data_IF_746350266762
#
_entry.id   IF_746350266762
#
_cell.length_a   1.000
_cell.length_b   1.000
_cell.length_c   1.000
_cell.angle_alpha   90.00
_cell.angle_beta   90.00
_cell.angle_gamma   90.00
#
_symmetry.space_group_name_H-M   'P 1'
#
loop_
_entity.id
_entity.type
_entity.pdbx_description
1 polymer ?
#
# COMPACT_ATOMS: atom_id res chain seq x y z
N UNK A 1 -19.35 8.12 -16.97
CA UNK A 1 -19.18 8.90 -15.17
C UNK A 1 -20.51 8.54 -14.94
N UNK A 2 -20.86 7.84 -13.76
CA UNK A 2 -21.93 7.73 -13.30
C UNK A 2 -22.07 8.59 -12.31
N UNK A 3 -22.42 9.74 -12.38
CA UNK A 3 -22.84 10.75 -11.42
C UNK A 3 -23.36 10.71 -9.53
N UNK A 4 -21.92 10.73 -9.00
CA UNK A 4 -22.34 10.19 -8.06
C UNK A 4 -22.86 11.00 -6.67
N UNK A 5 -24.01 11.55 -6.90
CA UNK A 5 -24.99 12.55 -6.51
C UNK A 5 -26.59 12.07 -5.31
N UNK A 6 -26.29 10.56 -5.21
CA UNK A 6 -27.62 10.45 -4.58
C UNK A 6 -27.23 9.56 -3.04
N UNK A 7 -25.90 9.64 -2.84
CA UNK A 7 -25.50 8.70 -1.27
C UNK A 7 -26.07 10.21 -0.30
N UNK A 8 -26.91 10.13 0.26
CA UNK A 8 -27.75 10.81 1.02
C UNK A 8 -26.70 11.32 2.61
N UNK A 9 -26.52 12.39 3.04
CA UNK A 9 -25.85 13.14 4.46
C UNK A 9 -25.30 11.54 5.38
N UNK A 10 -26.56 11.06 5.43
CA UNK A 10 -26.36 10.36 6.53
C UNK A 10 -25.07 8.72 6.38
N UNK A 11 -24.61 8.71 5.26
CA UNK A 11 -23.93 7.61 4.92
C UNK A 11 -22.14 7.54 4.69
N UNK A 12 -22.17 8.25 5.50
CA UNK A 12 -20.43 8.46 5.46
C UNK A 12 -20.56 8.39 7.12
N UNK A 13 -19.24 7.11 7.28
CA UNK A 13 -18.67 6.95 8.48
C UNK A 13 -17.68 8.46 9.00
N UNK A 14 -18.15 9.16 9.83
CA UNK A 14 -16.94 10.13 9.95
C UNK A 14 -15.97 9.79 11.34
N UNK A 15 -16.57 9.07 11.62
CA UNK A 15 -15.20 8.30 12.85
C UNK A 15 -14.05 7.64 11.66
N UNK A 16 -14.39 7.01 10.69
CA UNK A 16 -13.09 6.80 10.05
C UNK A 16 -12.11 7.97 9.26
N UNK A 17 -13.12 9.16 9.20
CA UNK A 17 -12.32 10.13 8.63
C UNK A 17 -11.85 11.31 9.77
N UNK A 18 -12.00 11.43 11.21
CA UNK A 18 -11.41 11.82 12.38
C UNK A 18 -10.26 11.89 12.27
N UNK A 19 -9.67 10.71 12.12
CA UNK A 19 -8.03 10.40 12.42
C UNK A 19 -7.68 11.26 11.10
N UNK A 20 -7.58 11.06 9.86
CA UNK A 20 -7.22 11.54 8.89
C UNK A 20 -7.30 13.52 9.25
N UNK A 21 -8.27 13.56 9.86
CA UNK A 21 -8.43 15.04 10.11
C UNK A 21 -7.64 15.84 10.88
N UNK A 22 -7.07 15.01 12.13
CA UNK A 22 -6.94 15.38 13.22
C UNK A 22 -5.49 15.18 13.12
N UNK A 23 -5.10 14.22 12.45
CA UNK A 23 -3.82 14.18 12.23
C UNK A 23 -2.63 15.25 11.14
N UNK A 24 -3.67 16.27 10.19
CA UNK A 24 -3.36 17.05 9.61
C UNK A 24 -2.01 16.87 8.54
N UNK A 25 -2.15 15.16 8.73
CA UNK A 25 -0.84 14.27 7.47
C UNK A 25 -1.44 14.80 6.10
N UNK A 26 -3.02 14.22 5.93
CA UNK A 26 -3.74 14.69 4.55
C UNK A 26 -4.42 16.07 4.08
N UNK A 27 -4.08 16.64 3.04
CA UNK A 27 -4.43 17.49 2.60
C UNK A 27 -6.29 17.29 2.41
N UNK A 28 -6.72 18.38 2.19
CA UNK A 28 -8.57 18.13 1.81
C UNK A 28 -8.65 17.14 0.88
N UNK A 29 -7.88 17.50 0.13
CA UNK A 29 -8.27 17.29 -0.98
C UNK A 29 -8.05 15.34 -1.50
N UNK A 30 -6.82 15.03 -0.61
CA UNK A 30 -6.54 13.48 -0.26
C UNK A 30 -8.11 12.76 0.70
N UNK A 31 -8.05 13.67 1.37
CA UNK A 31 -8.71 13.29 1.61
C UNK A 31 -10.49 12.89 1.38
N UNK A 32 -11.00 14.31 0.09
CA UNK A 32 -12.13 13.66 -0.53
C UNK A 32 -11.85 12.73 -1.51
N UNK A 33 -10.44 12.47 -2.17
CA UNK A 33 -10.36 11.75 -2.54
C UNK A 33 -10.22 9.91 -2.06
N UNK A 34 -9.71 9.90 -0.41
CA UNK A 34 -9.83 8.74 -0.27
C UNK A 34 -11.05 7.81 0.28
N UNK A 35 -11.51 9.22 0.97
CA UNK A 35 -13.14 8.72 1.58
C UNK A 35 -14.26 9.05 0.78
N UNK A 36 -14.31 9.69 -0.34
CA UNK A 36 -15.02 9.90 -1.65
C UNK A 36 -16.17 10.65 -1.10
N UNK A 37 -15.75 11.73 -0.56
CA UNK A 37 -16.84 12.85 0.03
C UNK A 37 -16.53 14.11 -0.63
N UNK A 38 -17.56 14.82 -1.03
CA UNK A 38 -17.40 16.29 -1.43
C UNK A 38 -16.53 16.93 -0.46
N UNK A 39 -15.91 17.54 -1.59
CA UNK A 39 -15.04 18.69 -0.56
C UNK A 39 -15.77 19.75 0.01
N UNK A 40 -16.98 20.38 -0.26
CA UNK A 40 -18.27 21.40 0.41
C UNK A 40 -18.50 20.58 1.99
N UNK A 41 -19.02 18.97 1.88
CA UNK A 41 -19.56 18.22 2.82
C UNK A 41 -18.73 18.18 3.71
N UNK A 42 -17.07 17.53 3.65
CA UNK A 42 -16.15 17.81 4.79
C UNK A 42 -15.39 18.90 5.39
N UNK A 43 -15.69 20.33 4.31
CA UNK A 43 -15.52 21.42 5.28
C UNK A 43 -16.74 22.13 6.39
N UNK A 44 -18.09 21.47 5.74
CA UNK A 44 -18.99 21.67 6.20
C UNK A 44 -18.91 21.07 7.82
N UNK A 45 -19.18 19.71 7.59
CA UNK A 45 -19.50 18.73 9.14
C UNK A 45 -17.87 18.64 9.29
N UNK A 46 -16.59 19.32 8.97
CA UNK A 46 -15.40 19.19 9.54
C UNK A 46 -15.56 20.68 10.60
N UNK A 47 -16.50 21.26 10.17
CA UNK A 47 -16.36 22.75 10.90
C UNK A 47 -17.48 22.39 12.15
N UNK A 48 -19.07 21.78 11.84
CA UNK A 48 -19.49 21.38 13.14
C UNK A 48 -19.19 20.29 13.76
N UNK A 49 -18.49 19.91 13.41
CA UNK A 49 -17.75 18.68 14.58
C UNK A 49 -16.72 19.55 15.33
N UNK A 50 -15.87 20.42 14.72
CA UNK A 50 -14.89 21.28 15.47
C UNK A 50 -15.47 22.10 16.51
N UNK A 51 -16.98 22.60 16.57
CA UNK A 51 -17.52 23.73 16.92
C UNK A 51 -18.14 22.82 18.23
N UNK A 52 -18.81 21.20 18.15
CA UNK A 52 -19.70 21.26 18.69
C UNK A 52 -18.20 20.23 19.91
N UNK A 53 -16.77 20.57 19.38
CA UNK A 53 -15.99 20.08 20.42
C UNK A 53 -15.49 18.19 19.83
N UNK A 54 -16.19 18.09 19.00
CA UNK A 54 -15.88 16.42 18.68
C UNK A 54 -14.75 15.62 18.54
N UNK A 55 -14.10 16.89 17.42
CA UNK A 55 -12.65 16.57 16.51
C UNK A 55 -12.25 18.15 16.77
N UNK A 56 -10.88 17.83 16.82
CA UNK A 56 -9.57 18.81 17.32
C UNK A 56 -9.84 19.67 15.93
N UNK A 57 -9.46 21.03 15.96
CA UNK A 57 -8.87 22.14 14.96
C UNK A 57 -7.75 21.67 14.08
N UNK A 58 -8.24 21.44 12.77
CA UNK A 58 -7.04 20.93 12.18
C UNK A 58 -5.65 21.28 12.04
N UNK A 59 -4.33 21.05 11.89
CA UNK A 59 -3.44 22.14 12.50
C UNK A 59 -3.44 22.71 11.28
N UNK A 60 -3.22 24.16 10.87
CA UNK A 60 -3.15 25.62 10.04
C UNK A 60 -2.33 24.67 8.91
N UNK A 61 -0.90 24.16 9.40
CA UNK A 61 -0.04 23.82 8.74
C UNK A 61 0.30 22.33 7.47
N UNK A 62 -1.42 22.20 7.89
CA UNK A 62 -1.24 20.34 7.08
C UNK A 62 -0.93 20.79 5.97
N UNK A 63 -0.27 20.02 5.12
CA UNK A 63 0.57 20.06 3.87
C UNK A 63 2.30 20.44 4.00
N UNK A 64 2.62 20.80 5.11
CA UNK A 64 4.12 20.55 5.11
C UNK A 64 4.07 19.47 5.94
N UNK A 65 5.52 18.51 5.65
CA UNK A 65 5.60 17.41 6.22
C UNK A 65 5.90 17.78 7.85
N UNK A 66 5.42 17.24 9.03
CA UNK A 66 5.76 17.80 10.47
C UNK A 66 7.36 17.75 10.20
N UNK A 67 7.91 18.23 11.07
CA UNK A 67 9.67 18.61 10.89
C UNK A 67 9.54 17.36 12.27
N UNK A 68 8.88 17.53 12.80
CA UNK A 68 8.79 16.69 14.00
C UNK A 68 9.19 14.90 13.93
N UNK A 69 8.65 14.35 12.68
CA UNK A 69 8.70 13.31 12.12
C UNK A 69 9.76 13.18 11.68
N UNK A 70 10.00 13.69 10.74
CA UNK A 70 11.80 14.06 10.32
C UNK A 70 12.90 14.49 11.36
N UNK A 71 12.40 15.06 12.51
CA UNK A 71 13.68 14.74 13.16
C UNK A 71 13.50 13.84 14.53
N UNK A 72 12.39 13.25 14.98
CA UNK A 72 12.42 11.93 15.50
C UNK A 72 13.11 10.54 14.64
N UNK A 73 12.53 10.55 12.79
CA UNK A 73 13.67 9.54 12.28
C UNK A 73 15.08 9.69 12.48
N UNK A 74 15.68 11.32 12.26
CA UNK A 74 17.19 11.64 12.35
C UNK A 74 17.67 11.08 13.96
N UNK A 75 17.08 11.09 15.16
CA UNK A 75 16.85 10.72 16.23
C UNK A 75 17.27 9.43 16.23
N UNK A 76 16.53 8.71 15.19
CA UNK A 76 16.63 6.79 15.71
C UNK A 76 18.09 6.87 15.05
N UNK A 77 18.76 7.35 13.76
CA UNK A 77 19.59 7.15 13.13
C UNK A 77 21.07 7.04 13.51
N UNK A 78 20.59 8.54 14.37
CA UNK A 78 21.86 8.92 15.40
C UNK A 78 22.30 8.22 16.22
N UNK A 79 21.22 7.63 16.95
CA UNK A 79 21.62 6.35 17.92
C UNK A 79 22.73 5.51 17.24
N UNK A 80 23.48 5.28 16.34
CA UNK A 80 23.69 4.26 15.64
C UNK A 80 23.60 3.25 15.85
N UNK A 81 23.80 1.83 15.58
CA UNK A 81 23.59 0.63 15.23
C UNK A 81 24.30 0.04 16.96
N UNK A 82 23.17 -0.70 17.60
CA UNK A 82 23.30 -1.11 18.93
C UNK A 82 24.19 -1.69 18.96
N UNK A 83 25.65 -2.12 19.75
CA UNK A 83 26.50 -2.95 18.98
C UNK A 83 26.14 -4.04 20.30
N UNK A 84 25.89 -4.98 19.90
CA UNK A 84 25.17 -5.78 20.84
C UNK A 84 26.71 -7.24 20.99
N UNK A 85 27.39 -7.62 22.32
CA UNK A 85 28.50 -7.93 22.90
C UNK A 85 28.30 -9.52 22.27
N UNK A 86 27.40 -10.37 22.05
CA UNK A 86 27.36 -12.11 21.61
C UNK A 86 26.92 -11.97 20.08
N UNK A 87 26.50 -10.92 19.19
CA UNK A 87 26.65 -11.74 17.96
C UNK A 87 28.01 -11.43 17.50
N UNK A 88 28.84 -12.51 16.89
CA UNK A 88 30.10 -12.00 16.39
C UNK A 88 30.07 -10.78 15.75
N UNK A 89 31.08 -10.01 15.95
CA UNK A 89 30.95 -8.52 15.46
C UNK A 89 32.23 -8.78 14.32
N UNK A 90 31.05 -9.13 12.93
CA UNK A 90 31.72 -8.56 11.63
C UNK A 90 32.17 -7.28 10.91
N UNK A 91 33.37 -7.00 11.10
CA UNK A 91 34.18 -5.70 11.03
C UNK A 91 33.20 -4.68 10.85
N UNK A 92 34.02 -3.36 10.75
CA UNK A 92 33.86 -2.23 10.66
C UNK A 92 33.76 -1.69 9.34
N UNK A 93 32.76 -1.98 8.40
CA UNK A 93 32.25 -1.33 6.88
C UNK A 93 32.17 0.12 7.16
N UNK A 94 32.78 1.09 7.08
CA UNK A 94 33.01 2.34 6.93
C UNK A 94 31.38 2.66 6.14
N UNK A 95 30.94 3.19 6.76
CA UNK A 95 29.19 4.30 6.07
C UNK A 95 29.89 5.28 4.91
N UNK A 96 29.61 5.14 3.90
CA UNK A 96 30.21 6.43 2.99
C UNK A 96 30.20 5.76 1.65
N UNK A 97 30.20 4.52 0.97
CA UNK A 97 30.37 4.00 -0.07
C UNK A 97 29.97 2.31 -0.33
N UNK A 98 28.83 2.41 -1.00
CA UNK A 98 28.38 1.22 -1.39
C UNK A 98 29.18 0.24 -1.89
N UNK A 99 30.03 -0.28 -1.36
CA UNK A 99 30.83 -1.44 -1.64
C UNK A 99 30.10 -2.69 -0.79
N UNK A 100 29.74 -3.67 -2.15
CA UNK A 100 29.15 -4.46 -1.85
C UNK A 100 30.10 -5.56 -1.34
N UNK A 101 29.44 -6.04 0.20
CA UNK A 101 30.31 -7.11 0.96
C UNK A 101 30.49 -8.09 0.34
N UNK A 102 32.48 -8.59 0.83
CA UNK A 102 33.50 -8.93 -0.59
C UNK A 102 32.35 -10.57 -0.55
N UNK A 103 32.14 -10.96 -1.91
CA UNK A 103 31.31 -11.96 -2.13
C UNK A 103 32.32 -13.15 -1.60
N UNK A 104 31.91 -13.65 -0.30
CA UNK A 104 33.03 -14.72 0.29
C UNK A 104 32.36 -16.09 -0.67
N UNK A 105 33.20 -16.34 -1.90
CA UNK A 105 33.60 -17.63 -2.33
C UNK A 105 33.85 -18.80 -1.67
N UNK A 106 33.43 -19.20 -0.57
CA UNK A 106 33.86 -19.86 0.03
C UNK A 106 32.40 -20.79 0.94
N UNK A 107 32.14 -21.97 -0.09
CA UNK A 107 31.15 -23.27 0.40
C UNK A 107 30.05 -22.49 0.17
N UNK A 108 28.69 -22.36 -0.40
CA UNK A 108 27.48 -22.21 0.00
C UNK A 108 26.89 -23.50 0.57
N UNK A 109 26.56 -23.52 1.96
CA UNK A 109 26.33 -24.19 2.53
C UNK A 109 24.81 -24.69 2.38
N UNK A 110 24.58 -25.58 1.18
CA UNK A 110 23.54 -25.63 0.63
C UNK A 110 22.32 -26.10 1.51
N UNK A 111 22.39 -26.09 2.97
CA UNK A 111 21.36 -26.26 3.71
C UNK A 111 20.88 -24.98 4.23
N UNK A 112 18.93 -24.67 3.72
CA UNK A 112 19.06 -24.05 4.46
C UNK A 112 18.71 -24.13 5.65
N UNK A 113 19.14 -23.42 6.04
CA UNK A 113 19.57 -23.18 7.90
C UNK A 113 18.34 -22.71 8.10
N UNK A 114 17.47 -23.34 9.33
CA UNK A 114 16.08 -22.79 9.79
C UNK A 114 16.15 -22.26 10.91
N UNK A 115 16.45 -20.56 10.84
CA UNK A 115 17.11 -19.86 11.62
C UNK A 115 15.67 -19.52 12.29
N UNK A 116 15.19 -19.89 13.81
CA UNK A 116 14.42 -19.71 14.38
C UNK A 116 14.08 -17.91 14.58
N UNK A 117 13.13 -17.27 15.19
CA UNK A 117 13.38 -16.47 15.75
C UNK A 117 14.02 -15.83 16.87
N UNK A 118 14.59 -14.69 17.61
CA UNK A 118 15.00 -14.26 17.98
C UNK A 118 15.16 -12.90 18.03
N UNK A 119 15.21 -12.36 19.15
CA UNK A 119 14.35 -11.03 19.28
C UNK A 119 15.81 -10.17 18.59
N UNK A 120 17.02 -10.80 19.26
CA UNK A 120 18.25 -10.14 18.52
C UNK A 120 18.39 -9.93 17.15
N UNK A 121 17.76 -11.16 16.25
CA UNK A 121 17.67 -11.27 14.83
C UNK A 121 16.99 -10.64 14.37
N UNK A 122 15.41 -10.35 14.82
CA UNK A 122 14.55 -9.42 14.86
C UNK A 122 15.07 -7.67 14.78
N UNK A 123 15.67 -7.20 15.84
CA UNK A 123 16.29 -6.18 16.44
C UNK A 123 17.16 -5.94 14.64
N UNK A 124 18.06 -6.69 14.58
CA UNK A 124 19.39 -6.24 13.56
C UNK A 124 18.60 -5.98 12.56
N UNK A 125 17.11 -7.17 11.88
CA UNK A 125 16.78 -6.88 10.36
C UNK A 125 16.13 -4.72 10.56
N UNK A 126 15.87 -4.40 11.35
CA UNK A 126 15.08 -3.38 11.40
C UNK A 126 16.51 -2.83 11.42
N UNK A 127 17.53 -2.38 12.20
CA UNK A 127 18.53 -1.79 12.18
C UNK A 127 18.97 -1.57 9.97
N UNK A 128 19.00 -2.98 9.98
CA UNK A 128 19.18 -2.49 8.31
C UNK A 128 18.48 -1.93 7.59
N UNK A 129 17.31 -2.77 7.51
CA UNK A 129 15.84 -1.93 6.71
C UNK A 129 16.36 -0.33 7.30
N UNK A 130 16.24 0.14 8.49
CA UNK A 130 16.68 2.02 8.69
C UNK A 130 17.63 2.28 8.28
N UNK A 131 18.81 1.82 7.91
CA UNK A 131 20.01 1.79 6.64
C UNK A 131 19.56 1.72 5.23
N UNK A 132 18.15 1.43 5.01
CA UNK A 132 17.66 1.63 3.41
C UNK A 132 17.91 0.16 3.00
N UNK A 133 18.64 -1.07 3.52
CA UNK A 133 19.18 -2.32 2.66
C UNK A 133 17.89 -2.70 2.46
N UNK A 134 16.90 -3.37 1.16
CA UNK A 134 16.17 -4.34 0.68
C UNK A 134 16.27 -5.61 1.79
N UNK A 135 15.34 -6.02 2.02
CA UNK A 135 14.88 -7.40 2.80
C UNK A 135 15.39 -8.32 2.27
N UNK A 136 15.25 -8.83 0.83
CA UNK A 136 16.30 -9.38 -0.35
C UNK A 136 17.82 -9.18 0.09
N UNK A 137 18.49 -8.11 0.09
CA UNK A 137 19.76 -8.02 0.77
C UNK A 137 20.39 -8.62 1.91
N UNK A 138 19.77 -7.77 2.86
CA UNK A 138 19.40 -8.82 4.10
C UNK A 138 19.62 -10.13 4.46
N UNK A 139 18.38 -10.88 3.85
CA UNK A 139 18.28 -12.29 4.08
C UNK A 139 19.30 -13.33 3.59
N UNK A 140 20.67 -12.30 2.47
CA UNK A 140 21.48 -12.66 1.53
C UNK A 140 22.65 -12.99 2.49
N UNK A 141 22.79 -11.68 3.48
CA UNK A 141 23.82 -11.97 4.43
C UNK A 141 24.21 -13.60 5.56
N UNK A 142 25.00 -13.63 5.50
CA UNK A 142 25.46 -14.70 6.61
C UNK A 142 24.61 -14.79 8.21
N UNK A 143 24.19 -15.70 8.17
CA UNK A 143 23.49 -16.41 9.25
C UNK A 143 22.01 -15.46 9.42
N UNK A 144 21.35 -14.61 8.79
CA UNK A 144 19.92 -14.28 8.37
C UNK A 144 18.97 -15.26 7.87
N UNK A 145 17.97 -14.93 8.38
CA UNK A 145 16.92 -15.82 8.01
C UNK A 145 16.57 -15.62 6.11
N UNK A 146 15.70 -16.71 5.69
CA UNK A 146 15.39 -16.77 4.86
C UNK A 146 14.26 -15.83 4.39
N UNK A 147 13.77 -14.95 3.42
CA UNK A 147 12.68 -13.72 3.28
C UNK A 147 11.55 -14.40 3.32
N UNK A 148 10.64 -15.86 3.03
CA UNK A 148 9.73 -16.24 3.72
C UNK A 148 9.39 -16.33 4.96
N UNK A 149 10.24 -16.73 5.53
CA UNK A 149 10.16 -16.61 7.52
C UNK A 149 10.13 -15.70 7.60
N UNK A 150 11.32 -14.51 7.88
CA UNK A 150 11.09 -13.29 8.26
C UNK A 150 9.20 -12.72 8.00
N UNK A 151 8.75 -12.80 7.04
CA UNK A 151 7.10 -12.46 6.45
C UNK A 151 6.58 -13.35 7.22
N UNK A 152 6.66 -14.72 7.66
CA UNK A 152 5.96 -15.45 8.64
C UNK A 152 5.89 -15.18 9.76
N UNK A 153 7.15 -14.32 10.30
CA UNK A 153 7.04 -13.60 11.77
C UNK A 153 6.83 -12.40 12.03
N UNK A 154 6.68 -11.52 10.76
CA UNK A 154 5.46 -10.66 10.49
C UNK A 154 4.12 -10.70 10.68
N UNK A 155 3.72 -11.85 10.31
CA UNK A 155 2.15 -12.06 10.53
C UNK A 155 2.02 -12.59 11.47
N UNK A 156 3.02 -13.12 11.98
CA UNK A 156 2.73 -14.10 13.70
C UNK A 156 2.14 -13.42 15.06
N UNK A 157 1.22 -13.42 15.32
CA UNK A 157 1.17 -12.51 16.48
C UNK A 157 1.76 -12.52 17.67
N UNK A 158 2.66 -14.16 17.56
CA UNK A 158 3.66 -13.73 19.00
C UNK A 158 4.72 -13.02 18.49
N UNK A 159 5.10 -12.22 17.71
CA UNK A 159 6.23 -10.86 17.25
C UNK A 159 5.58 -9.81 16.79
N UNK A 160 4.49 -9.60 17.30
CA UNK A 160 3.86 -7.91 17.13
C UNK A 160 4.74 -7.06 17.22
N UNK A 161 5.26 -7.11 18.55
CA UNK A 161 6.60 -5.89 18.79
C UNK A 161 7.68 -5.91 17.22
N UNK A 162 8.12 -7.21 16.85
CA UNK A 162 8.59 -7.04 15.67
C UNK A 162 8.00 -6.40 14.67
N UNK A 163 6.80 -6.84 14.20
CA UNK A 163 6.09 -6.17 13.32
C UNK A 163 6.49 -4.69 13.34
N UNK A 164 5.65 -3.63 14.64
CA UNK A 164 5.30 -2.64 14.87
C UNK A 164 7.03 -2.03 14.52
N UNK A 165 8.43 -2.31 14.89
CA UNK A 165 9.83 -1.83 15.36
C UNK A 165 10.02 -1.74 13.58
N UNK A 166 9.47 -2.87 12.85
CA UNK A 166 10.02 -3.09 11.94
C UNK A 166 9.66 -2.27 10.69
N UNK A 167 7.88 -2.17 10.59
CA UNK A 167 7.14 -1.09 9.82
C UNK A 167 7.72 0.35 9.92
N UNK A 168 8.23 0.87 11.44
CA UNK A 168 8.46 1.71 12.03
C UNK A 168 10.14 2.12 10.95
N UNK A 169 10.75 1.23 11.37
CA UNK A 169 12.28 1.05 10.75
C UNK A 169 11.69 1.62 8.95
N UNK A 170 10.68 0.60 7.92
CA UNK A 170 10.96 1.12 6.98
C UNK A 170 10.10 2.33 6.66
N UNK A 171 9.49 3.01 7.37
CA UNK A 171 8.98 4.14 7.40
C UNK A 171 9.96 5.60 7.97
N UNK A 172 10.72 5.01 8.37
CA UNK A 172 11.97 6.07 8.27
C UNK A 172 13.07 5.94 6.98
N UNK A 173 12.88 4.91 6.94
CA UNK A 173 14.14 4.42 5.27
C UNK A 173 13.74 5.43 4.45
N UNK A 174 12.01 5.13 4.16
CA UNK A 174 11.88 5.92 2.94
C UNK A 174 11.27 7.42 3.44
N UNK A 175 11.61 7.94 4.37
CA UNK A 175 11.09 9.13 4.74
C UNK A 175 12.46 9.95 4.29
N UNK A 176 13.58 9.67 4.58
CA UNK A 176 15.12 9.93 4.13
C UNK A 176 15.24 10.07 2.88
N UNK A 177 15.23 8.94 1.82
CA UNK A 177 15.08 8.87 0.93
C UNK A 177 14.09 10.12 0.07
N UNK A 178 13.08 10.20 0.75
CA UNK A 178 12.16 11.10 0.25
C UNK A 178 13.09 12.60 0.36
N UNK A 179 13.69 13.28 1.52
CA UNK A 179 14.24 14.31 1.72
C UNK A 179 15.33 14.54 0.55
N UNK A 180 16.06 13.58 0.64
CA UNK A 180 17.19 13.29 -0.13
C UNK A 180 16.75 13.68 -1.94
N UNK A 181 15.55 13.08 -2.40
CA UNK A 181 15.04 13.33 -3.93
C UNK A 181 14.31 15.28 -3.77
N UNK A 182 14.02 15.01 -2.81
CA UNK A 182 14.05 17.07 -2.32
C UNK A 182 14.65 17.75 -2.43
N UNK A 183 15.91 17.73 -1.69
CA UNK A 183 17.23 18.38 -2.13
C UNK A 183 18.08 17.96 -3.77
N UNK A 184 17.91 16.98 -4.11
CA UNK A 184 17.74 16.87 -5.81
C UNK A 184 17.30 17.68 -6.49
N UNK A 185 16.20 17.68 -6.12
CA UNK A 185 15.35 18.54 -7.19
C UNK A 185 15.35 19.76 -6.85
N UNK A 186 15.87 20.64 -5.47
CA UNK A 186 16.29 22.10 -5.34
C UNK A 186 17.18 22.50 -6.06
N UNK A 187 18.16 21.31 -6.67
CA UNK A 187 19.36 21.90 -7.07
C UNK A 187 19.15 22.04 -8.64
N UNK A 188 18.82 20.70 -8.79
CA UNK A 188 18.55 20.34 -10.47
C UNK A 188 17.45 21.82 -10.88
N UNK A 189 16.57 22.12 -10.00
CA UNK A 189 15.61 23.49 -10.18
C UNK A 189 16.52 24.43 -9.94
N UNK A 190 17.48 24.63 -9.45
CA UNK A 190 18.44 26.34 -9.22
C UNK A 190 19.38 26.30 -10.42
N UNK A 191 19.90 25.02 -11.22
CA UNK A 191 20.69 24.30 -12.53
C UNK A 191 19.99 24.84 -13.48
N UNK A 192 18.82 24.58 -13.67
CA UNK A 192 18.17 24.71 -14.63
C UNK A 192 17.82 26.63 -14.84
N UNK A 193 18.15 27.47 -14.42
CA UNK A 193 17.97 28.99 -14.53
C UNK A 193 19.24 29.16 -15.42
N UNK A 194 20.37 28.87 -15.63
CA UNK A 194 21.49 28.43 -15.94
C UNK A 194 21.84 27.90 -17.05
N UNK A 195 21.09 26.82 -17.28
CA UNK A 195 21.68 25.94 -18.89
C UNK A 195 20.20 25.27 -19.81
N UNK A 196 20.65 24.71 -20.17
CA UNK A 196 19.82 24.20 -21.55
C UNK A 196 18.69 23.50 -20.67
N UNK A 197 17.14 24.20 -20.94
CA UNK A 197 16.03 23.91 -20.54
C UNK A 197 15.66 22.52 -20.44
N UNK A 198 15.95 22.15 -21.85
CA UNK A 198 15.24 20.29 -21.97
C UNK A 198 15.72 19.48 -21.56
N UNK A 199 16.75 19.44 -21.59
CA UNK A 199 17.59 18.44 -20.58
C UNK A 199 17.08 18.21 -19.37
N UNK A 200 17.22 19.00 -18.77
CA UNK A 200 16.75 19.81 -17.13
C UNK A 200 15.51 19.36 -16.75
N UNK A 201 14.25 19.61 -17.76
CA UNK A 201 12.92 19.39 -17.29
C UNK A 201 12.91 17.49 -17.31
N UNK A 202 13.70 17.01 -18.28
CA UNK A 202 13.25 15.40 -18.68
C UNK A 202 13.87 15.09 -16.74
N UNK A 203 15.04 15.84 -16.28
CA UNK A 203 15.78 15.50 -14.99
C UNK A 203 14.35 15.86 -14.15
N UNK A 204 14.09 16.84 -13.87
CA UNK A 204 12.93 17.22 -12.90
C UNK A 204 12.02 16.41 -12.50
N UNK A 205 11.05 15.86 -14.63
CA UNK A 205 10.02 14.68 -14.41
C UNK A 205 10.07 13.79 -13.59
N UNK A 206 11.90 13.11 -14.51
CA UNK A 206 12.35 11.92 -13.04
C UNK A 206 12.19 11.97 -12.20
N UNK A 207 12.66 13.07 -11.22
CA UNK A 207 13.03 12.90 -9.90
C UNK A 207 11.30 13.21 -9.16
N UNK A 208 10.20 13.97 -9.70
CA UNK A 208 9.11 14.06 -9.12
C UNK A 208 8.39 12.70 -9.25
N UNK A 209 8.40 11.79 -10.51
CA UNK A 209 8.12 10.24 -10.41
C UNK A 209 8.57 9.56 -9.38
N UNK A 210 10.18 9.56 -9.34
CA UNK A 210 10.71 8.83 -8.07
C UNK A 210 9.28 9.27 -6.79
N UNK A 211 9.87 10.43 -6.44
CA UNK A 211 8.95 11.01 -5.26
C UNK A 211 7.67 10.62 -4.95
N UNK A 212 6.84 10.88 -6.12
CA UNK A 212 5.74 10.01 -5.94
C UNK A 212 5.53 8.90 -5.74
N UNK A 213 6.53 7.96 -6.57
CA UNK A 213 6.45 6.34 -5.68
C UNK A 213 6.76 6.12 -4.28
N UNK A 214 7.59 6.79 -3.95
CA UNK A 214 7.91 7.08 -2.31
C UNK A 214 6.82 7.39 -2.01
N UNK A 215 6.39 8.33 -2.04
CA UNK A 215 5.00 9.12 -1.15
C UNK A 215 3.97 7.77 -1.36
N UNK A 216 3.45 7.30 -2.08
CA UNK A 216 2.73 6.07 -2.53
C UNK A 216 3.21 5.43 -1.62
N UNK A 217 4.33 4.16 -1.48
CA UNK A 217 4.79 3.56 -0.46
C UNK A 217 4.61 3.95 0.84
N UNK A 218 5.10 4.91 1.39
CA UNK A 218 5.30 5.76 3.01
C UNK A 218 3.76 5.42 3.09
N UNK A 219 2.79 6.28 1.93
CA UNK A 219 1.04 5.88 2.93
C UNK A 219 0.68 4.63 2.95
N UNK A 220 1.27 3.86 2.17
CA UNK A 220 0.61 2.33 2.06
C UNK A 220 1.50 1.21 3.10
N UNK A 221 2.18 1.68 3.23
CA UNK A 221 3.00 1.00 4.87
C UNK A 221 2.32 0.99 6.06
N UNK A 222 1.32 2.60 5.97
CA UNK A 222 0.88 2.00 7.42
C UNK A 222 -0.22 1.55 7.69
N UNK A 223 -0.20 0.82 8.60
CA UNK A 223 -1.06 -0.60 9.13
C UNK A 223 -2.48 0.01 9.16
N UNK A 224 -2.74 0.83 9.37
CA UNK A 224 -4.36 1.25 9.63
C UNK A 224 -5.45 0.38 8.99
N UNK A 225 -4.92 -0.15 7.39
CA UNK A 225 -5.23 -0.98 6.48
C UNK A 225 -5.73 -2.48 7.18
N UNK A 226 -4.38 -2.91 7.71
CA UNK A 226 -4.05 -4.04 7.87
C UNK A 226 -5.15 -4.94 8.73
N UNK A 227 -6.29 -3.69 9.75
CA UNK A 227 -6.82 -4.55 10.80
C UNK A 227 -8.51 -4.97 10.20
N UNK A 228 -8.46 -4.84 9.33
CA UNK A 228 -10.02 -5.00 8.54
C UNK A 228 -10.70 -5.70 7.27
N UNK A 229 -10.13 -6.20 6.40
CA UNK A 229 -10.13 -7.60 5.49
C UNK A 229 -10.12 -8.56 5.59
N UNK A 230 -10.45 -9.17 6.42
CA UNK A 230 -11.22 -10.68 6.54
C UNK A 230 -12.23 -10.81 6.12
N UNK A 231 -12.15 -10.05 4.29
CA UNK A 231 -13.41 -10.95 3.29
C UNK A 231 -13.04 -12.06 2.72
N UNK A 232 -13.48 -13.34 3.13
CA UNK A 232 -13.77 -14.45 2.94
C UNK A 232 -14.23 -13.51 1.38
N UNK A 233 -12.77 -14.38 0.83
CA UNK A 233 -13.26 -14.55 -0.95
C UNK A 233 -13.84 -16.12 -1.45
N UNK A 234 -14.85 -15.90 -1.10
CA UNK A 234 -15.74 -16.86 -1.35
C UNK A 234 -15.89 -17.53 -2.74
N UNK A 235 -15.47 -17.90 -3.42
CA UNK A 235 -15.64 -17.96 -4.74
C UNK A 235 -17.19 -18.23 -5.52
N UNK A 236 -17.32 -17.73 -6.70
CA UNK A 236 -18.95 -17.96 -6.82
C UNK A 236 -19.65 -16.23 -6.49
N UNK A 237 -18.92 -15.04 -7.40
CA UNK A 237 -20.43 -14.04 -7.52
C UNK A 237 -19.64 -13.51 -8.81
N UNK A 238 -19.65 -14.37 -10.02
CA UNK A 238 -19.91 -13.68 -11.39
C UNK A 238 -21.03 -14.22 -12.26
N UNK A 239 -22.04 -13.24 -12.01
CA UNK A 239 -22.69 -13.37 -13.50
C UNK A 239 -23.90 -12.47 -13.47
N UNK A 240 -23.89 -11.39 -13.53
CA UNK A 240 -24.82 -10.49 -14.32
C UNK A 240 -24.33 -9.68 -15.64
N UNK A 241 -24.85 -10.27 -16.59
CA UNK A 241 -24.52 -9.55 -18.03
C UNK A 241 -25.00 -7.96 -18.15
N UNK A 242 -24.34 -7.25 -19.01
CA UNK A 242 -25.22 -6.14 -19.26
C UNK A 242 -24.10 -6.17 -20.96
N UNK A 243 -24.25 -7.22 -22.00
CA UNK A 243 -24.22 -6.87 -23.36
C UNK A 243 -25.55 -5.55 -23.91
N UNK A 244 -25.35 -4.69 -24.38
CA UNK A 244 -26.09 -3.86 -25.45
C UNK A 244 -25.01 -2.96 -26.44
N UNK A 245 -25.19 -3.52 -27.33
CA UNK A 245 -24.24 -2.09 -28.18
C UNK A 245 -25.89 -1.95 -28.96
N UNK A 246 -25.36 0.04 -29.43
CA UNK A 246 -25.38 0.73 -30.39
C UNK A 246 -27.06 -0.01 -31.24
N UNK A 247 -27.78 0.82 -31.50
CA UNK A 247 -28.87 1.58 -32.18
C UNK A 247 -29.23 0.71 -33.47
N UNK A 248 -30.68 1.25 -33.86
CA UNK A 248 -31.52 0.62 -34.95
C UNK A 248 -33.07 0.99 -34.82
N UNK A 249 -33.52 1.60 -34.85
CA UNK A 249 -34.98 2.13 -35.19
C UNK A 249 -36.21 1.15 -35.64
N UNK A 250 -37.09 1.50 -35.36
CA UNK A 250 -38.22 1.06 -35.56
C UNK A 250 -39.38 -0.12 -35.34
N UNK A 251 -40.65 0.02 -35.11
CA UNK A 251 -42.00 -0.56 -35.36
C UNK A 251 -41.97 -2.12 -35.12
N UNK A 252 -43.59 -2.67 -34.86
CA UNK A 252 -44.42 -3.02 -34.92
C UNK A 252 -44.74 -4.46 -34.05
N UNK A 253 -46.19 -4.01 -33.34
CA UNK A 253 -46.90 -5.05 -32.99
C UNK A 253 -46.87 -6.55 -32.24
N UNK A 254 -46.98 -6.24 -30.78
CA UNK A 254 -48.28 -7.55 -30.46
C UNK A 254 -48.70 -8.68 -31.36
N UNK A 255 -48.09 -9.65 -30.10
CA UNK A 255 -49.24 -11.17 -29.60
C UNK A 255 -48.65 -12.26 -29.07
N UNK A 256 -48.99 -12.72 -27.78
CA UNK A 256 -49.43 -13.63 -27.85
C UNK A 256 -48.43 -14.86 -27.76
N UNK A 257 -47.92 -15.83 -26.55
CA UNK A 257 -49.05 -16.17 -25.72
C UNK A 257 -48.38 -17.36 -24.79
N UNK A 258 -48.65 -17.47 -23.12
CA UNK A 258 -48.29 -18.80 -22.33
C UNK A 258 -48.46 -19.66 -22.84
N UNK A 259 -47.29 -20.70 -22.79
CA UNK A 259 -47.25 -21.94 -21.92
C UNK A 259 -45.90 -22.50 -21.82
N UNK A 260 -46.23 -23.28 -20.58
CA UNK A 260 -44.80 -24.81 -20.54
C UNK A 260 -44.36 -24.54 -19.77
N UNK A 261 -43.83 -24.96 -18.42
CA UNK A 261 -43.50 -25.64 -17.48
C UNK A 261 -42.69 -26.45 -17.86
N UNK A 262 -41.09 -26.44 -17.67
CA UNK A 262 -41.03 -27.78 -17.30
C UNK A 262 -39.57 -27.77 -16.50
N UNK A 263 -39.91 -27.92 -15.07
CA UNK A 263 -38.58 -28.20 -14.14
C UNK A 263 -37.82 -29.40 -14.12
N UNK A 264 -36.34 -29.07 -14.74
CA UNK A 264 -35.40 -30.04 -14.90
C UNK A 264 -34.81 -30.56 -13.65
N UNK A 265 -35.09 -31.66 -12.78
CA UNK A 265 -34.48 -32.15 -11.46
C UNK A 265 -32.95 -32.45 -11.67
N UNK A 266 -32.13 -31.97 -11.31
CA UNK A 266 -30.35 -32.41 -11.26
C UNK A 266 -30.01 -33.80 -10.44
N UNK A 267 -29.94 -34.46 -11.20
CA UNK A 267 -29.24 -36.28 -10.96
C UNK A 267 -28.26 -36.35 -10.00
N UNK A 268 -28.08 -35.46 -8.18
CA UNK A 268 -26.76 -35.17 -7.69
C UNK A 268 -25.55 -36.09 -7.40
N UNK A 269 -25.72 -37.34 -8.16
CA UNK A 269 -24.52 -38.43 -8.11
C UNK A 269 -23.67 -38.65 -9.65
N UNK A 270 -24.38 -38.15 -10.29
CA UNK A 270 -23.51 -38.35 -11.64
C UNK A 270 -22.85 -37.11 -12.37
N UNK A 271 -23.58 -35.82 -12.42
CA UNK A 271 -23.03 -34.81 -12.98
C UNK A 271 -22.87 -34.95 -14.51
N UNK A 272 -23.22 -35.76 -15.36
CA UNK A 272 -23.67 -35.58 -16.40
C UNK A 272 -25.48 -35.28 -16.84
N UNK A 273 -25.34 -33.61 -18.19
CA UNK A 273 -26.59 -33.36 -18.64
C UNK A 273 -26.58 -34.18 -19.32
N UNK A 274 -27.14 -35.13 -20.24
CA UNK A 274 -27.40 -35.84 -21.56
C UNK A 274 -28.72 -34.66 -22.09
N UNK A 275 -27.99 -33.98 -23.36
CA UNK A 275 -28.75 -33.18 -23.83
C UNK A 275 -29.10 -34.09 -25.13
N UNK A 276 -30.49 -34.29 -25.53
CA UNK A 276 -31.22 -34.52 -25.98
C UNK A 276 -31.18 -34.02 -27.85
N UNK A 277 -30.27 -33.67 -28.94
CA UNK A 277 -30.70 -33.15 -29.60
C UNK A 277 -31.74 -33.56 -30.53
N UNK A 278 -33.16 -32.52 -30.62
CA UNK A 278 -34.23 -32.78 -31.73
C UNK A 278 -33.74 -32.11 -32.78
N UNK A 279 -33.08 -32.76 -33.99
CA UNK A 279 -33.34 -32.16 -35.05
C UNK A 279 -35.11 -31.97 -35.57
N UNK A 280 -35.63 -30.70 -35.64
CA UNK A 280 -36.51 -30.64 -36.51
C UNK A 280 -36.26 -30.35 -37.83
N UNK A 281 -36.98 -30.84 -38.58
CA UNK A 281 -37.26 -30.90 -40.14
C UNK A 281 -38.08 -29.72 -40.68
N UNK A 282 -37.73 -29.17 -41.61
CA UNK A 282 -38.40 -28.16 -42.45
C UNK A 282 -40.12 -29.16 -43.27
N UNK A 283 -41.13 -28.34 -43.62
CA UNK A 283 -41.98 -28.36 -43.95
C UNK A 283 -42.69 -26.91 -44.42
#
# INVERSE_FOLDING_TARGET
MANYEDCGPSAYDWDLIKPDWESGILTVDEMVKRHRISRDMLREKGREFVASGVWQERPRQAGRRPQALLDQAKALLAQGPVKHPDVPYYGDFTIGGREKPPTITGVASTEPRVIAYSKKVGERICDLVAQNWSLEEICTLPGMPATWRVMQWLRSPEHQDFCTIYWDAARAALLLQLDELDKELSEVVADTKKRNKNVSNARIQAIRERRQHLEFKVTNLLPHVFKGIGRATGRNAGDVENKSRLGGLAAIARKGTDQMLETGVIDPMTRKVNLKVVNGGKS
#
